data_IF_391183709588
#
_entry.id   IF_391183709588
#
_cell.length_a   1.000
_cell.length_b   1.000
_cell.length_c   1.000
_cell.angle_alpha   90.00
_cell.angle_beta   90.00
_cell.angle_gamma   90.00
#
_symmetry.space_group_name_H-M   'P 1'
#
loop_
_entity.id
_entity.type
_entity.pdbx_description
1 polymer ?
#
# COMPACT_ATOMS: atom_id res chain seq x y z
N UNK A 1 3.26 -18.65 10.15
CA UNK A 1 3.18 -18.12 11.46
C UNK A 1 1.78 -19.12 11.76
N UNK A 2 2.11 -20.32 12.23
CA UNK A 2 1.69 -21.50 13.29
C UNK A 2 0.35 -20.65 14.11
N UNK A 3 -0.43 -20.87 14.14
CA UNK A 3 -1.74 -19.92 15.29
C UNK A 3 -1.29 -20.84 17.01
N UNK A 4 -0.59 -22.18 16.51
CA UNK A 4 0.13 -22.89 18.21
C UNK A 4 0.95 -22.35 18.36
N UNK A 5 1.89 -21.50 17.25
CA UNK A 5 3.61 -21.27 18.25
C UNK A 5 2.66 -19.65 19.52
N UNK A 6 1.45 -18.44 18.83
CA UNK A 6 0.80 -17.77 19.49
C UNK A 6 0.54 -18.03 20.84
N UNK A 7 -0.28 -19.10 20.83
CA UNK A 7 -0.51 -19.59 21.88
C UNK A 7 0.79 -20.24 22.91
N UNK A 8 2.05 -20.51 22.49
CA UNK A 8 2.89 -21.05 23.11
C UNK A 8 3.79 -20.26 24.22
N UNK A 9 3.61 -18.79 23.49
CA UNK A 9 4.41 -17.83 24.65
C UNK A 9 3.46 -16.75 25.02
N UNK A 10 3.31 -17.12 26.73
CA UNK A 10 2.69 -16.30 27.15
C UNK A 10 2.92 -14.72 27.14
N UNK A 11 4.26 -14.81 27.47
CA UNK A 11 5.27 -13.59 27.35
C UNK A 11 4.71 -12.88 25.85
N UNK A 12 4.55 -13.07 24.98
CA UNK A 12 4.23 -12.28 23.92
C UNK A 12 2.50 -11.39 23.83
N UNK A 13 1.48 -12.05 24.68
CA UNK A 13 0.40 -11.64 24.71
C UNK A 13 -0.20 -10.35 25.03
N UNK A 14 0.65 -9.75 25.87
CA UNK A 14 0.27 -7.99 25.79
C UNK A 14 0.76 -7.50 24.63
N UNK A 15 1.49 -8.08 23.79
CA UNK A 15 2.05 -7.22 22.50
C UNK A 15 1.08 -7.52 21.18
N UNK A 16 -0.10 -8.42 21.76
CA UNK A 16 -1.28 -9.01 20.95
C UNK A 16 -2.15 -8.22 21.37
N UNK A 17 -2.61 -7.55 22.40
CA UNK A 17 -3.78 -7.31 23.17
C UNK A 17 -4.28 -5.82 22.20
N UNK A 18 -3.28 -5.26 21.61
CA UNK A 18 -3.60 -3.80 21.42
C UNK A 18 -3.17 -3.39 20.38
N UNK A 19 -3.29 -4.52 18.70
CA UNK A 19 -2.68 -4.18 17.55
C UNK A 19 -2.78 -2.73 16.40
N UNK A 20 -4.15 -2.46 17.74
CA UNK A 20 -4.04 -0.33 16.88
C UNK A 20 -2.97 0.28 17.49
N UNK A 21 -2.68 0.58 18.14
CA UNK A 21 -1.64 0.91 19.41
C UNK A 21 0.15 0.76 19.06
N UNK A 22 0.20 -0.45 18.16
CA UNK A 22 1.62 -1.16 18.31
C UNK A 22 2.64 0.39 17.13
N UNK A 23 3.98 0.21 17.67
CA UNK A 23 4.75 1.44 16.98
C UNK A 23 4.69 2.58 16.99
N UNK A 24 4.03 3.71 17.43
CA UNK A 24 4.40 5.17 17.93
C UNK A 24 3.73 5.54 16.60
N UNK A 25 3.68 4.94 15.73
CA UNK A 25 2.50 5.43 14.70
C UNK A 25 1.51 5.44 14.71
N UNK A 26 0.60 6.33 14.87
CA UNK A 26 -0.84 5.89 14.62
C UNK A 26 -1.41 6.04 13.65
N UNK A 27 -1.65 4.37 13.66
CA UNK A 27 -2.71 3.80 12.65
C UNK A 27 -2.38 4.16 11.07
N UNK A 28 -2.84 3.24 10.73
CA UNK A 28 -2.39 3.04 8.68
C UNK A 28 -3.10 4.43 8.36
N UNK A 29 -4.25 5.75 8.75
CA UNK A 29 -4.63 6.47 8.49
C UNK A 29 -3.97 7.73 8.21
N UNK A 30 -2.74 7.67 9.15
CA UNK A 30 -1.47 8.59 8.89
C UNK A 30 -0.46 8.75 7.87
N UNK A 31 -0.54 6.89 7.48
CA UNK A 31 0.41 6.76 6.32
C UNK A 31 -0.58 6.85 4.95
N UNK A 32 -1.60 6.11 5.21
CA UNK A 32 -2.44 6.91 3.89
C UNK A 32 -2.52 8.19 3.56
N UNK A 33 -2.70 9.21 4.07
CA UNK A 33 -2.38 10.67 4.36
C UNK A 33 -1.62 11.26 3.29
N UNK A 34 -0.17 10.53 4.07
CA UNK A 34 1.21 11.19 3.66
C UNK A 34 1.85 10.16 2.03
N UNK A 35 0.69 9.28 1.67
CA UNK A 35 1.07 8.78 0.64
C UNK A 35 0.13 8.95 -0.20
N UNK A 36 -0.70 9.68 -0.22
CA UNK A 36 -1.80 10.22 -1.36
C UNK A 36 -1.40 11.79 -1.28
N UNK A 37 -0.61 12.28 -0.55
CA UNK A 37 -0.09 13.52 -0.47
C UNK A 37 1.38 13.65 -1.51
N UNK A 38 1.66 12.28 -1.68
CA UNK A 38 3.24 12.21 -2.36
C UNK A 38 2.53 11.73 -3.43
N UNK A 39 1.98 11.04 -3.71
CA UNK A 39 0.98 10.44 -5.56
C UNK A 39 0.30 12.14 -5.88
N UNK A 40 -0.39 12.87 -5.19
CA UNK A 40 -0.50 14.32 -5.45
C UNK A 40 0.26 15.25 -5.92
N UNK A 41 1.48 15.11 -5.20
CA UNK A 41 2.58 16.39 -5.84
C UNK A 41 3.35 15.48 -6.60
N UNK A 42 3.44 14.62 -6.98
CA UNK A 42 3.77 13.73 -8.08
C UNK A 42 3.07 13.93 -8.91
N UNK A 43 1.94 13.54 -9.75
CA UNK A 43 1.06 14.16 -10.37
C UNK A 43 1.27 15.92 -10.95
N UNK A 44 0.84 16.32 -10.28
CA UNK A 44 0.87 17.77 -10.24
C UNK A 44 2.38 18.15 -11.16
N UNK A 45 3.50 18.06 -10.56
CA UNK A 45 4.69 17.65 -10.69
C UNK A 45 5.20 17.36 -11.92
N UNK A 46 4.52 15.96 -12.48
CA UNK A 46 4.65 15.37 -13.91
C UNK A 46 3.63 16.43 -15.28
N UNK A 47 2.47 16.98 -14.59
CA UNK A 47 1.89 17.31 -15.37
C UNK A 47 2.65 18.88 -15.73
N UNK A 48 3.34 19.59 -14.65
CA UNK A 48 3.63 20.96 -14.73
C UNK A 48 5.06 20.54 -15.76
N UNK A 49 5.55 19.33 -15.71
CA UNK A 49 6.95 18.87 -16.52
C UNK A 49 6.66 18.70 -17.94
N UNK A 50 5.69 17.71 -18.24
CA UNK A 50 5.17 17.16 -19.35
C UNK A 50 3.85 17.50 -20.59
N UNK A 51 2.90 18.12 -19.42
CA UNK A 51 1.74 18.46 -19.91
C UNK A 51 0.57 17.64 -19.34
N UNK A 52 -0.49 17.78 -20.41
CA UNK A 52 -1.59 16.77 -20.25
C UNK A 52 -1.02 15.37 -20.53
N UNK A 53 -1.47 14.51 -19.63
CA UNK A 53 -1.35 13.01 -20.12
C UNK A 53 -0.12 12.78 -19.49
N UNK A 54 0.86 13.34 -18.93
CA UNK A 54 2.18 13.32 -18.37
C UNK A 54 2.05 12.04 -17.27
N UNK A 55 2.50 11.04 -16.91
CA UNK A 55 2.55 10.45 -16.01
C UNK A 55 3.80 10.29 -15.09
N UNK A 56 3.77 9.89 -13.82
CA UNK A 56 4.80 9.77 -12.56
C UNK A 56 5.00 8.18 -12.54
N UNK A 57 6.09 7.55 -11.75
CA UNK A 57 6.79 6.59 -11.39
C UNK A 57 7.07 6.83 -9.97
N UNK A 58 6.61 6.04 -8.82
CA UNK A 58 6.50 5.78 -7.62
C UNK A 58 7.05 4.74 -7.05
N UNK A 59 8.56 4.65 -6.70
CA UNK A 59 8.37 3.26 -6.01
C UNK A 59 8.14 3.27 -4.23
N UNK A 60 7.55 2.43 -3.69
CA UNK A 60 7.72 2.25 -2.39
C UNK A 60 7.23 0.67 -1.82
N UNK A 61 7.37 0.75 -0.36
CA UNK A 61 7.23 -0.78 -0.22
C UNK A 61 5.40 -0.98 -0.01
N UNK A 62 5.37 -2.87 -0.12
CA UNK A 62 4.36 -3.02 0.11
C UNK A 62 2.85 -2.70 0.86
N UNK A 63 3.25 -2.25 1.85
CA UNK A 63 2.44 -2.18 2.98
C UNK A 63 1.82 -0.15 2.46
N UNK A 64 2.64 0.57 2.67
CA UNK A 64 2.49 1.59 2.12
C UNK A 64 1.33 1.82 0.58
N UNK A 65 1.58 1.17 0.16
CA UNK A 65 0.70 1.01 -1.79
C UNK A 65 -0.35 0.58 -1.24
N UNK A 66 -0.56 -0.69 -0.43
CA UNK A 66 -1.52 -1.72 -0.47
C UNK A 66 -3.08 -0.76 0.72
N UNK A 67 -2.29 -0.09 1.72
CA UNK A 67 -3.14 0.52 2.41
C UNK A 67 -3.90 2.03 1.91
N UNK A 68 -2.70 2.69 1.30
CA UNK A 68 -3.28 3.45 0.00
C UNK A 68 -4.55 3.10 -1.30
N UNK A 69 -4.21 2.05 -1.65
CA UNK A 69 -5.12 0.81 -2.32
C UNK A 69 -6.68 1.20 -1.72
N UNK A 70 -6.29 0.17 -0.62
CA UNK A 70 -7.70 -0.38 0.12
C UNK A 70 -8.51 1.14 0.72
N UNK A 71 -7.80 2.39 1.12
CA UNK A 71 -8.42 3.29 1.12
C UNK A 71 -9.08 4.07 0.59
N UNK A 72 -8.60 4.55 -1.07
CA UNK A 72 -8.94 4.86 -2.36
C UNK A 72 -10.30 3.95 -2.56
N UNK A 73 -10.18 2.52 -2.60
CA UNK A 73 -10.73 1.13 -2.74
C UNK A 73 -12.08 1.43 -1.93
N UNK A 74 -12.32 2.49 -0.64
CA UNK A 74 -12.65 2.18 0.34
C UNK A 74 -13.17 1.28 1.77
N UNK A 75 -12.26 0.65 1.60
CA UNK A 75 -12.48 -0.55 2.34
C UNK A 75 -11.19 -0.66 3.80
N UNK A 76 -11.38 -1.64 4.72
CA UNK A 76 -11.39 -1.19 6.18
C UNK A 76 -9.69 -1.09 6.15
N UNK A 77 -8.91 -0.62 6.91
CA UNK A 77 -7.46 -0.25 6.89
C UNK A 77 -6.73 -1.41 7.69
N UNK A 78 -7.43 -1.66 8.75
CA UNK A 78 -6.84 -2.82 9.19
C UNK A 78 -7.18 -4.43 8.71
N UNK A 79 -6.33 -5.25 8.02
CA UNK A 79 -6.00 -6.44 7.61
C UNK A 79 -5.44 -7.60 8.00
N UNK A 80 -6.07 -8.49 6.95
CA UNK A 80 -5.23 -9.36 6.98
C UNK A 80 -3.12 -9.24 6.20
N UNK A 81 -2.57 -9.22 6.61
CA UNK A 81 -1.52 -9.03 5.79
C UNK A 81 -0.80 -10.25 4.68
N UNK A 82 -1.27 -11.50 4.86
CA UNK A 82 -1.26 -12.23 3.60
C UNK A 82 -2.06 -12.22 2.26
N UNK A 83 -2.95 -11.17 2.61
CA UNK A 83 -4.25 -11.02 1.41
C UNK A 83 -4.06 -9.71 0.50
N UNK A 84 -2.78 -9.25 0.76
CA UNK A 84 -2.06 -8.03 -0.08
C UNK A 84 -1.94 -8.65 -1.79
N UNK A 85 -2.59 -8.06 -2.67
CA UNK A 85 -2.04 -8.12 -3.64
C UNK A 85 -1.35 -6.42 -4.15
N UNK A 86 0.24 -7.01 -4.15
CA UNK A 86 1.30 -5.81 -4.25
C UNK A 86 2.56 -6.96 -4.36
N UNK A 87 2.73 -7.79 -5.07
CA UNK A 87 3.47 -8.72 -5.60
C UNK A 87 5.08 -8.06 -6.02
N UNK A 88 5.96 -8.64 -6.31
CA UNK A 88 7.46 -7.33 -6.34
C UNK A 88 6.99 -6.89 -8.21
N UNK A 89 7.51 -5.90 -7.91
CA UNK A 89 7.20 -5.62 -9.26
C UNK A 89 5.69 -5.09 -10.24
N UNK A 90 4.67 -5.56 -9.21
CA UNK A 90 3.14 -5.03 -9.88
C UNK A 90 3.38 -3.32 -9.40
N UNK A 91 2.35 -3.47 -10.62
CA UNK A 91 2.00 -1.76 -10.81
C UNK A 91 0.40 -1.97 -10.17
N UNK A 92 0.06 -0.25 -9.25
CA UNK A 92 -1.16 -0.03 -8.92
C UNK A 92 -1.35 1.39 -9.56
N UNK A 93 -1.84 1.36 -10.69
CA UNK A 93 -1.54 2.88 -11.43
C UNK A 93 -2.94 2.96 -10.57
N UNK A 94 -3.03 4.85 -10.68
CA UNK A 94 -4.14 5.59 -10.08
C UNK A 94 -4.24 6.81 -11.01
N UNK A 95 -5.48 6.88 -11.65
CA UNK A 95 -5.80 7.61 -12.93
C UNK A 95 -5.83 8.48 -12.15
N UNK A 96 -5.94 9.73 -12.28
CA UNK A 96 -6.28 11.31 -11.90
C UNK A 96 -6.91 12.05 -12.94
N UNK A 97 -8.43 12.28 -12.77
CA UNK A 97 -9.03 12.97 -14.33
C UNK A 97 -8.23 14.19 -14.75
N UNK A 98 -8.40 15.19 -13.39
CA UNK A 98 -7.86 16.35 -13.10
C UNK A 98 -7.04 16.28 -11.85
N UNK A 99 -5.59 16.66 -11.54
CA UNK A 99 -4.99 16.85 -10.75
C UNK A 99 -4.82 17.70 -9.40
N UNK A 100 -5.88 18.85 -9.86
CA UNK A 100 -5.71 20.10 -9.51
C UNK A 100 -7.44 19.58 -8.64
N UNK A 101 -8.21 18.85 -9.04
CA UNK A 101 -9.46 19.23 -8.61
C UNK A 101 -9.76 17.61 -7.74
N UNK A 102 -10.74 18.10 -6.55
CA UNK A 102 -10.68 16.81 -5.66
C UNK A 102 -11.20 15.63 -5.93
N UNK A 103 -11.21 14.38 -5.99
CA UNK A 103 -11.73 13.34 -6.39
C UNK A 103 -11.41 12.12 -6.52
N UNK A 104 -11.91 11.57 -6.33
CA UNK A 104 -11.65 9.93 -6.04
C UNK A 104 -10.87 9.25 -7.61
N UNK A 105 -9.38 8.75 -7.24
CA UNK A 105 -8.60 8.16 -8.64
C UNK A 105 -9.35 6.87 -9.15
N UNK A 106 -9.43 6.45 -10.16
CA UNK A 106 -9.61 4.94 -10.72
C UNK A 106 -8.69 4.42 -10.61
N UNK A 107 -8.51 3.07 -10.06
CA UNK A 107 -7.24 2.52 -10.01
C UNK A 107 -7.49 1.31 -10.75
N UNK A 108 -6.18 0.57 -11.54
CA UNK A 108 -5.93 -0.56 -12.16
C UNK A 108 -4.54 -1.21 -11.46
N UNK A 109 -4.84 -2.68 -10.97
CA UNK A 109 -3.90 -3.04 -10.84
C UNK A 109 -3.30 -4.52 -11.86
N UNK A 110 -1.89 -4.99 -11.83
CA UNK A 110 -1.23 -5.45 -12.72
C UNK A 110 0.12 -6.23 -12.15
N UNK A 111 0.26 -7.06 -12.85
CA UNK A 111 1.56 -7.93 -12.73
C UNK A 111 2.24 -8.44 -13.78
N UNK A 112 2.95 -7.65 -14.31
CA UNK A 112 3.97 -7.56 -15.23
C UNK A 112 5.10 -8.60 -15.10
N UNK A 113 5.30 -8.59 -13.84
CA UNK A 113 6.77 -9.67 -13.87
C UNK A 113 6.41 -10.89 -13.33
N UNK A 114 5.07 -11.07 -13.31
CA UNK A 114 3.76 -12.22 -13.03
C UNK A 114 4.68 -13.95 -13.32
N UNK A 115 4.91 -14.22 -14.79
CA UNK A 115 6.00 -14.93 -15.15
C UNK A 115 7.57 -15.49 -14.63
N UNK A 116 7.54 -14.78 -13.79
CA UNK A 116 9.07 -14.53 -12.84
C UNK A 116 8.67 -14.84 -11.25
N UNK A 117 7.45 -15.14 -10.87
CA UNK A 117 7.41 -15.65 -9.59
C UNK A 117 7.95 -16.40 -9.17
N UNK A 118 7.86 -18.10 -9.96
CA UNK A 118 8.03 -19.07 -9.72
C UNK A 118 9.65 -19.50 -9.23
N UNK A 119 9.57 -19.90 -8.09
CA UNK A 119 10.81 -20.22 -7.78
C UNK A 119 11.41 -19.14 -6.33
N UNK A 120 10.63 -17.79 -6.69
CA UNK A 120 11.32 -17.15 -6.28
C UNK A 120 10.67 -16.68 -4.41
N UNK A 121 11.59 -16.57 -2.89
CA UNK A 121 10.54 -16.45 -1.93
C UNK A 121 10.10 -15.12 -1.67
N UNK A 122 8.93 -14.98 -1.97
CA UNK A 122 8.35 -13.53 -1.62
C UNK A 122 8.47 -13.68 0.07
N UNK A 123 9.37 -12.72 0.42
CA UNK A 123 9.17 -12.46 2.39
C UNK A 123 8.26 -11.23 2.29
N UNK A 124 7.31 -11.22 3.44
CA UNK A 124 6.87 -10.47 3.93
C UNK A 124 7.42 -8.99 4.53
N UNK A 125 7.53 -8.56 3.65
CA UNK A 125 7.94 -6.98 4.22
C UNK A 125 9.00 -6.30 3.16
N UNK A 126 9.39 -7.45 2.26
CA UNK A 126 10.17 -6.67 1.18
C UNK A 126 9.46 -5.70 0.41
#
# INVERSE_FOLDING_TARGET
MDRRELAGSPRHWPKLLNPLRSWGEGLPGRQVTRMAEAVKAAAVRAVELGGDGAEAVLVSHQLPIWILRRSIEGRSLPHDPRSRQCNLASLTSLELPDVHAPGRPRIRYTEPAAPLYPGVIQLPGS
#
